data_IF_587653494638
#
_entry.id   IF_587653494638
#
_cell.length_a   1.000
_cell.length_b   1.000
_cell.length_c   1.000
_cell.angle_alpha   90.00
_cell.angle_beta   90.00
_cell.angle_gamma   90.00
#
_symmetry.space_group_name_H-M   'P 1'
#
loop_
_entity.id
_entity.type
_entity.pdbx_description
1 polymer ?
#
# COMPACT_ATOMS: atom_id res chain seq x y z
N UNK A 1 -42.92 3.42 58.79
CA UNK A 1 -41.49 2.11 58.59
C UNK A 1 -41.71 1.90 57.30
N UNK A 2 -40.90 2.55 56.14
CA UNK A 2 -41.12 1.64 54.94
C UNK A 2 -40.27 0.48 54.79
N UNK A 3 -40.91 -0.47 54.04
CA UNK A 3 -40.50 -1.56 54.03
C UNK A 3 -38.92 -1.80 53.46
N UNK A 4 -38.18 -2.73 53.83
CA UNK A 4 -36.88 -3.16 53.39
C UNK A 4 -36.62 -3.40 52.04
N UNK A 5 -37.83 -4.11 51.73
CA UNK A 5 -37.70 -5.01 50.05
C UNK A 5 -37.93 -3.99 49.01
N UNK A 6 -38.47 -2.57 49.36
CA UNK A 6 -39.08 -1.58 48.17
C UNK A 6 -37.66 -0.65 48.10
N UNK A 7 -36.25 -0.74 49.04
CA UNK A 7 -35.64 0.20 48.92
C UNK A 7 -34.49 -0.48 47.38
N UNK A 8 -34.54 -2.30 47.81
CA UNK A 8 -33.29 -2.96 47.63
C UNK A 8 -34.15 -2.78 45.86
N UNK A 9 -34.82 -2.80 45.70
CA UNK A 9 -35.92 -2.40 44.39
C UNK A 9 -35.60 -1.74 43.54
N UNK A 10 -35.68 -0.52 44.44
CA UNK A 10 -35.15 0.94 43.83
C UNK A 10 -33.69 1.22 43.40
N UNK A 11 -32.54 0.46 43.96
CA UNK A 11 -31.28 0.68 44.26
C UNK A 11 -30.85 -0.37 42.59
N UNK A 12 -31.73 -1.48 42.73
CA UNK A 12 -31.41 -2.44 41.86
C UNK A 12 -31.79 -1.89 40.53
N UNK A 13 -32.66 -1.04 40.00
CA UNK A 13 -33.38 -0.58 38.79
C UNK A 13 -32.54 0.73 38.69
N UNK A 14 -32.27 1.47 39.56
CA UNK A 14 -30.72 2.48 39.62
C UNK A 14 -29.47 2.00 38.73
N UNK A 15 -28.64 1.07 39.30
CA UNK A 15 -27.77 0.13 38.48
C UNK A 15 -28.14 0.04 37.15
N UNK A 16 -29.15 -0.88 37.18
CA UNK A 16 -29.48 -1.39 35.72
C UNK A 16 -29.65 -0.08 34.70
N UNK A 17 -30.15 1.06 34.98
CA UNK A 17 -30.46 1.84 34.33
C UNK A 17 -29.01 2.46 33.92
N UNK A 18 -28.37 2.78 34.87
CA UNK A 18 -26.26 3.30 34.33
C UNK A 18 -25.64 2.79 34.45
N UNK A 19 -26.10 1.05 33.61
CA UNK A 19 -25.53 0.67 32.69
C UNK A 19 -25.88 0.66 31.03
N UNK A 20 -27.21 0.64 30.96
CA UNK A 20 -27.69 1.24 29.73
C UNK A 20 -27.46 2.66 29.12
N UNK A 21 -27.27 3.64 30.06
CA UNK A 21 -26.97 5.16 29.84
C UNK A 21 -25.26 5.32 29.41
N UNK A 22 -24.76 4.31 29.42
CA UNK A 22 -23.07 4.85 28.94
C UNK A 22 -22.81 4.71 27.40
N UNK A 23 -22.61 6.03 26.88
CA UNK A 23 -22.52 6.75 25.95
C UNK A 23 -22.12 5.02 25.09
N UNK A 24 -22.10 5.39 24.43
CA UNK A 24 -21.55 4.38 23.88
C UNK A 24 -19.90 4.65 23.19
N UNK A 25 -18.88 3.76 23.13
CA UNK A 25 -17.76 4.74 23.26
C UNK A 25 -17.15 4.51 21.75
N UNK A 26 -17.94 5.31 20.76
CA UNK A 26 -17.66 4.99 19.57
C UNK A 26 -15.43 5.37 19.37
N UNK A 27 -15.02 4.15 19.77
CA UNK A 27 -13.75 3.59 19.76
C UNK A 27 -12.98 4.64 18.13
N UNK A 28 -14.17 5.48 17.39
CA UNK A 28 -14.06 5.26 15.92
C UNK A 28 -13.02 6.47 15.46
N UNK A 29 -11.91 6.72 15.24
CA UNK A 29 -11.55 7.87 14.85
C UNK A 29 -12.28 8.42 13.86
N UNK A 30 -12.48 9.83 13.59
CA UNK A 30 -12.93 10.39 12.66
C UNK A 30 -11.77 10.68 11.55
N UNK A 31 -12.20 9.82 10.49
CA UNK A 31 -11.43 10.22 9.37
C UNK A 31 -12.47 11.19 8.64
N UNK A 32 -11.82 12.21 8.46
CA UNK A 32 -11.98 13.20 7.73
C UNK A 32 -11.42 12.91 6.53
N UNK A 33 -12.77 13.23 4.95
CA UNK A 33 -12.15 13.56 3.83
C UNK A 33 -12.46 14.56 2.60
N UNK A 34 -11.91 14.52 1.35
CA UNK A 34 -12.14 15.43 0.21
C UNK A 34 -11.30 15.32 -0.91
N UNK A 35 -11.85 16.10 -1.77
CA UNK A 35 -10.93 15.57 -2.50
C UNK A 35 -10.32 17.04 -3.17
N UNK A 36 -9.04 17.10 -3.83
CA UNK A 36 -8.14 18.14 -4.10
C UNK A 36 -8.84 18.83 -5.66
N UNK A 37 -8.52 19.87 -5.82
CA UNK A 37 -8.81 20.62 -7.22
C UNK A 37 -8.52 19.98 -8.43
N UNK A 38 -7.68 18.89 -8.00
CA UNK A 38 -6.60 18.18 -9.43
C UNK A 38 -7.20 16.92 -9.29
N UNK A 39 -8.59 16.41 -8.27
CA UNK A 39 -9.18 15.47 -8.27
C UNK A 39 -8.46 14.16 -7.44
N UNK A 40 -7.45 14.56 -6.96
CA UNK A 40 -6.86 13.35 -5.87
C UNK A 40 -7.76 13.27 -4.50
N UNK A 41 -8.18 12.38 -3.84
CA UNK A 41 -8.72 11.95 -2.70
C UNK A 41 -7.67 11.84 -1.64
N UNK A 42 -8.41 12.70 -0.61
CA UNK A 42 -7.47 12.76 0.73
C UNK A 42 -8.25 11.97 1.89
N UNK A 43 -7.47 11.56 2.44
CA UNK A 43 -8.12 11.18 3.73
C UNK A 43 -7.10 11.76 4.94
N UNK A 44 -7.62 12.21 6.24
CA UNK A 44 -6.77 12.62 7.41
C UNK A 44 -7.78 12.14 8.62
N UNK A 45 -6.60 12.00 9.61
CA UNK A 45 -6.94 11.83 11.50
C UNK A 45 -6.34 13.11 11.84
N UNK A 46 -6.96 13.97 12.66
CA UNK A 46 -5.78 14.08 13.77
C UNK A 46 -5.77 13.74 14.46
N UNK A 47 -4.20 13.64 15.39
CA UNK A 47 -3.61 12.93 16.39
C UNK A 47 -2.45 13.47 16.73
N UNK A 48 -3.37 14.28 18.25
CA UNK A 48 -1.99 15.25 18.67
C UNK A 48 -1.18 14.71 19.71
N UNK A 49 -1.40 12.99 19.53
CA UNK A 49 -0.62 12.31 21.12
C UNK A 49 1.21 12.48 20.71
N UNK A 50 1.57 12.53 19.44
CA UNK A 50 3.02 12.34 19.19
C UNK A 50 3.54 13.79 18.23
N UNK A 51 4.39 14.83 18.48
CA UNK A 51 4.34 15.73 17.48
C UNK A 51 5.20 15.13 16.08
N UNK A 52 4.22 14.18 15.44
CA UNK A 52 4.86 13.62 14.08
C UNK A 52 3.74 13.79 12.86
N UNK A 53 4.00 13.72 12.03
CA UNK A 53 2.72 13.20 10.68
C UNK A 53 3.15 12.65 9.76
N UNK A 54 2.71 11.25 9.86
CA UNK A 54 2.64 10.60 8.48
C UNK A 54 1.80 10.36 7.82
N UNK A 55 2.32 10.41 6.03
CA UNK A 55 1.62 11.04 4.90
C UNK A 55 2.04 9.51 4.10
N UNK A 56 1.21 9.27 3.36
CA UNK A 56 1.47 7.89 2.24
C UNK A 56 0.32 9.22 1.17
N UNK A 57 1.20 8.61 0.27
CA UNK A 57 0.42 8.64 -1.26
C UNK A 57 0.82 8.01 -1.86
N UNK A 58 -0.61 7.45 -2.41
CA UNK A 58 -0.58 5.56 -3.24
C UNK A 58 -0.89 5.98 -4.81
N UNK A 59 -0.35 5.68 -5.55
CA UNK A 59 -0.87 5.91 -7.03
C UNK A 59 -1.43 4.28 -7.18
N UNK A 60 -2.21 4.26 -8.22
CA UNK A 60 -2.43 3.09 -9.11
C UNK A 60 -1.99 3.21 -10.42
N UNK A 61 -0.30 3.17 -10.01
CA UNK A 61 0.92 2.91 -10.96
C UNK A 61 1.63 1.78 -10.28
N UNK A 62 0.89 0.85 -10.43
CA UNK A 62 0.77 -1.15 -9.93
C UNK A 62 1.64 -1.64 -11.15
N UNK A 63 1.58 -2.84 -10.54
CA UNK A 63 2.09 -4.23 -11.14
C UNK A 63 1.20 -4.52 -12.31
N UNK A 64 0.00 -4.73 -12.00
CA UNK A 64 -1.40 -4.51 -12.79
C UNK A 64 -1.48 -3.42 -13.85
N UNK A 65 -0.99 -2.72 -13.96
CA UNK A 65 -0.82 -1.68 -15.08
C UNK A 65 0.43 -1.82 -16.39
N UNK A 66 1.29 -2.72 -15.40
CA UNK A 66 2.09 -2.76 -16.76
C UNK A 66 1.99 -3.75 -18.04
N UNK A 67 2.77 -3.15 -18.93
CA UNK A 67 3.02 -3.55 -19.79
C UNK A 67 2.62 -5.07 -20.02
N UNK A 68 2.08 -6.17 -21.31
CA UNK A 68 2.50 -7.65 -21.58
C UNK A 68 4.13 -7.35 -21.89
N UNK A 69 4.36 -8.29 -20.97
CA UNK A 69 6.31 -8.52 -20.98
C UNK A 69 7.29 -7.38 -20.36
N UNK A 70 6.45 -6.78 -19.54
CA UNK A 70 7.37 -5.44 -18.87
C UNK A 70 6.80 -5.61 -17.46
N UNK A 71 6.64 -6.95 -17.16
CA UNK A 71 6.49 -7.26 -15.32
C UNK A 71 7.33 -6.53 -14.73
N UNK A 72 7.55 -5.50 -13.63
CA UNK A 72 8.57 -5.71 -12.59
C UNK A 72 8.91 -3.87 -13.20
N UNK A 73 7.89 -3.46 -14.04
CA UNK A 73 8.22 -2.04 -14.20
C UNK A 73 7.89 -1.06 -13.26
N UNK A 74 6.69 -1.38 -12.73
CA UNK A 74 6.21 0.17 -11.17
C UNK A 74 7.02 -0.43 -9.97
N UNK A 75 7.54 -1.59 -9.48
CA UNK A 75 8.44 -1.90 -8.66
C UNK A 75 9.49 -0.62 -9.40
N UNK A 76 10.25 -0.85 -10.37
CA UNK A 76 11.52 -0.36 -10.88
C UNK A 76 11.50 1.29 -11.11
N UNK A 77 10.41 1.53 -11.37
CA UNK A 77 10.25 3.30 -11.08
C UNK A 77 9.79 3.50 -10.05
N UNK A 78 8.89 3.23 -9.20
CA UNK A 78 9.26 2.94 -7.72
C UNK A 78 10.20 3.35 -7.02
N UNK A 79 11.07 2.36 -7.10
CA UNK A 79 12.13 2.01 -6.22
C UNK A 79 13.47 3.20 -6.97
N UNK A 80 13.58 3.97 -8.26
CA UNK A 80 14.32 5.35 -8.84
C UNK A 80 13.84 6.10 -8.45
N UNK A 81 12.54 6.73 -7.83
CA UNK A 81 12.33 7.91 -7.75
C UNK A 81 13.26 8.39 -6.37
N UNK A 82 13.71 7.75 -5.79
CA UNK A 82 14.58 8.61 -4.68
C UNK A 82 16.17 8.13 -5.10
N UNK A 83 16.48 8.14 -6.52
CA UNK A 83 17.80 8.21 -6.90
C UNK A 83 18.09 8.84 -7.90
N UNK A 84 17.36 10.43 -7.68
CA UNK A 84 17.87 11.44 -8.10
C UNK A 84 16.43 12.25 -8.43
N UNK A 85 16.28 13.33 -8.34
CA UNK A 85 14.97 14.43 -8.27
C UNK A 85 15.34 16.02 -8.55
N UNK A 86 14.71 16.04 -9.41
CA UNK A 86 14.95 17.85 -9.48
C UNK A 86 16.21 18.09 -9.98
N UNK A 87 17.21 18.69 -9.21
CA UNK A 87 18.56 19.18 -9.33
C UNK A 87 19.26 18.35 -8.14
N UNK A 88 18.45 17.25 -7.28
CA UNK A 88 18.91 16.70 -6.42
C UNK A 88 19.73 15.02 -6.94
N UNK A 89 20.96 14.35 -6.55
CA UNK A 89 21.11 13.21 -6.68
C UNK A 89 20.84 12.83 -5.35
N UNK A 90 20.68 11.20 -5.54
CA UNK A 90 20.92 10.56 -4.70
C UNK A 90 21.06 10.27 -3.26
N UNK A 91 22.54 10.85 -3.23
CA UNK A 91 23.34 11.88 -1.98
C UNK A 91 22.84 12.47 -1.54
N UNK A 92 22.27 13.72 -2.21
CA UNK A 92 21.86 14.96 -1.70
C UNK A 92 19.97 14.40 -1.18
N UNK A 93 19.54 13.52 -1.61
CA UNK A 93 18.43 13.07 -1.28
C UNK A 93 18.62 12.70 0.10
N UNK A 94 19.47 11.54 0.24
CA UNK A 94 19.78 11.04 1.37
C UNK A 94 20.02 12.24 2.87
N UNK A 95 20.57 13.29 2.28
CA UNK A 95 21.26 13.75 3.31
C UNK A 95 20.33 14.95 3.91
N UNK A 96 19.39 15.21 2.76
CA UNK A 96 18.28 16.32 2.92
C UNK A 96 17.55 15.51 3.75
N UNK A 97 16.91 14.34 3.34
CA UNK A 97 16.13 13.07 4.58
C UNK A 97 16.76 13.41 6.24
N UNK A 98 17.89 13.08 6.07
CA UNK A 98 18.84 12.81 7.26
C UNK A 98 18.65 14.86 8.12
N UNK A 99 18.70 15.43 7.48
CA UNK A 99 18.46 16.39 7.89
C UNK A 99 17.50 17.39 8.77
N UNK A 100 16.19 16.55 8.13
CA UNK A 100 15.22 16.88 8.43
C UNK A 100 14.64 15.92 9.11
N UNK A 101 15.42 15.13 9.74
CA UNK A 101 14.87 13.73 10.74
C UNK A 101 13.88 13.10 10.04
N UNK A 102 13.60 12.88 8.65
CA UNK A 102 12.44 12.52 8.03
C UNK A 102 12.80 10.87 8.33
N UNK A 103 11.49 10.01 7.54
CA UNK A 103 11.94 9.13 6.96
C UNK A 103 10.87 8.64 5.81
N UNK A 104 11.21 8.61 4.74
CA UNK A 104 11.13 8.38 3.43
C UNK A 104 11.13 6.89 2.88
N UNK A 105 9.91 6.70 2.18
CA UNK A 105 9.84 4.79 2.19
C UNK A 105 8.52 4.63 1.50
N UNK A 106 8.55 3.14 1.20
CA UNK A 106 7.39 2.51 0.65
C UNK A 106 7.89 1.55 -0.66
N UNK A 107 7.10 1.40 -1.51
CA UNK A 107 7.18 0.49 -2.63
C UNK A 107 5.85 0.52 -3.54
N UNK A 108 6.17 -0.54 -4.20
CA UNK A 108 5.32 -1.17 -5.69
C UNK A 108 4.30 -2.76 -5.19
N UNK A 109 2.67 -3.05 -5.22
CA UNK A 109 2.80 -3.95 -5.31
C UNK A 109 1.70 -4.48 -6.45
N UNK A 110 0.85 -5.20 -6.70
CA UNK A 110 -0.01 -5.50 -7.69
C UNK A 110 -1.09 -4.56 -7.48
N UNK A 111 -1.39 -3.30 -7.14
CA UNK A 111 -2.51 -2.72 -7.00
C UNK A 111 -2.23 -1.28 -6.69
N UNK A 112 -0.88 -0.75 -6.30
CA UNK A 112 -0.63 0.63 -6.18
C UNK A 112 0.55 0.71 -5.99
N UNK A 113 1.35 1.69 -6.10
CA UNK A 113 2.54 2.15 -5.87
C UNK A 113 2.85 3.46 -4.77
N UNK A 114 3.26 3.26 -3.91
CA UNK A 114 3.36 3.97 -2.16
C UNK A 114 4.79 4.83 -2.39
N UNK A 115 3.84 5.73 -1.62
CA UNK A 115 5.47 6.67 -1.36
C UNK A 115 4.63 7.23 -0.01
N UNK A 116 5.80 6.94 1.19
CA UNK A 116 5.65 7.80 2.82
C UNK A 116 6.46 7.95 3.37
N UNK A 117 6.02 9.07 3.96
CA UNK A 117 6.55 10.16 4.58
C UNK A 117 6.19 10.07 6.02
N UNK A 118 7.25 10.00 7.41
CA UNK A 118 7.59 10.38 8.34
C UNK A 118 8.22 11.51 8.68
N UNK A 119 7.38 12.75 9.63
CA UNK A 119 8.34 13.90 9.68
C UNK A 119 7.61 14.61 10.63
N UNK A 120 8.64 15.46 11.97
CA UNK A 120 8.00 15.76 12.53
C UNK A 120 7.06 17.00 12.51
N UNK A 121 6.34 17.38 13.56
CA UNK A 121 5.08 18.41 13.05
C UNK A 121 5.55 20.01 13.32
N UNK A 122 7.02 20.38 13.51
CA UNK A 122 7.29 21.07 13.54
C UNK A 122 7.13 21.74 12.04
N UNK A 123 6.92 23.29 11.72
CA UNK A 123 6.99 23.79 10.69
C UNK A 123 8.13 23.62 9.80
N UNK A 124 9.46 24.02 10.23
CA UNK A 124 10.64 23.57 9.37
C UNK A 124 10.50 22.28 9.00
N UNK A 125 10.67 21.62 9.47
CA UNK A 125 11.06 19.73 9.18
C UNK A 125 10.03 18.99 8.40
N UNK A 126 8.49 19.74 8.89
CA UNK A 126 7.34 19.07 8.47
C UNK A 126 7.41 19.99 6.69
N UNK A 127 7.38 20.71 6.66
CA UNK A 127 6.96 21.71 5.29
C UNK A 127 8.30 21.29 4.07
N UNK A 128 10.10 21.14 4.71
CA UNK A 128 10.84 20.76 4.02
C UNK A 128 10.57 19.09 3.82
N UNK A 129 10.36 18.06 4.46
CA UNK A 129 10.22 17.16 3.98
C UNK A 129 9.16 16.81 2.92
N UNK A 130 7.97 17.59 3.17
CA UNK A 130 6.63 17.44 2.26
C UNK A 130 7.00 17.99 0.91
N UNK A 131 7.79 19.57 0.87
CA UNK A 131 8.84 19.50 0.09
C UNK A 131 9.68 18.35 -1.40
N UNK A 132 10.11 18.16 -0.31
CA UNK A 132 11.04 17.10 -0.60
C UNK A 132 10.39 15.98 -1.70
N UNK A 133 9.48 15.35 -0.55
CA UNK A 133 8.94 14.06 -1.18
C UNK A 133 7.43 14.62 -2.64
N UNK A 134 7.21 15.73 -2.28
CA UNK A 134 6.63 16.75 -3.63
C UNK A 134 7.82 16.57 -4.92
N UNK A 135 8.99 16.79 -4.63
CA UNK A 135 10.02 16.71 -5.77
C UNK A 135 10.49 15.55 -6.13
N UNK A 136 10.34 14.55 -5.32
CA UNK A 136 10.64 13.04 -5.69
C UNK A 136 9.22 12.25 -6.52
N UNK A 137 8.30 12.96 -5.90
CA UNK A 137 6.86 12.38 -6.84
C UNK A 137 6.75 12.92 -8.05
N UNK A 138 7.17 14.43 -8.56
CA UNK A 138 6.52 14.82 -9.23
C UNK A 138 8.08 15.16 -10.45
N UNK A 139 9.31 15.33 -10.06
CA UNK A 139 10.62 14.98 -10.86
C UNK A 139 11.43 14.27 -10.12
N UNK A 140 10.85 12.98 -10.73
CA UNK A 140 12.01 11.79 -10.80
C UNK A 140 12.91 11.78 -12.48
N UNK A 141 14.14 11.90 -11.85
CA UNK A 141 15.32 11.39 -13.25
C UNK A 141 15.83 10.35 -13.70
N UNK A 142 15.73 9.74 -12.96
CA UNK A 142 16.14 8.36 -13.26
C UNK A 142 17.46 8.24 -14.04
N UNK A 143 18.53 8.57 -13.09
CA UNK A 143 19.72 8.47 -13.67
C UNK A 143 20.02 6.51 -14.13
N UNK A 144 20.84 7.08 -15.78
CA UNK A 144 21.16 5.44 -16.67
C UNK A 144 21.96 4.31 -15.46
N UNK A 145 22.84 5.18 -14.17
CA UNK A 145 23.89 4.18 -13.52
C UNK A 145 22.76 3.14 -12.82
N UNK A 146 21.72 4.61 -12.14
CA UNK A 146 21.10 4.10 -11.20
C UNK A 146 20.05 3.12 -11.59
N UNK A 147 19.42 2.91 -12.99
CA UNK A 147 18.55 2.17 -13.62
C UNK A 147 19.46 0.91 -14.20
N UNK A 148 20.18 0.79 -14.35
CA UNK A 148 21.34 -0.26 -14.44
C UNK A 148 21.59 -1.36 -13.02
N UNK A 149 21.80 -0.47 -12.15
CA UNK A 149 22.16 -0.76 -10.64
C UNK A 149 20.65 -2.09 -9.88
N UNK A 150 20.02 -1.01 -10.30
CA UNK A 150 18.89 -1.63 -10.18
C UNK A 150 18.22 -2.92 -10.48
N UNK A 151 18.11 -2.80 -12.17
CA UNK A 151 17.81 -3.81 -12.91
C UNK A 151 18.92 -4.75 -12.55
N UNK A 152 20.04 -4.57 -12.30
CA UNK A 152 21.00 -5.89 -11.61
C UNK A 152 20.68 -6.75 -10.62
N UNK A 153 20.69 -5.16 -9.58
CA UNK A 153 19.81 -5.90 -7.98
C UNK A 153 18.78 -6.75 -8.05
N UNK A 154 17.66 -6.30 -9.15
CA UNK A 154 15.92 -6.84 -9.29
C UNK A 154 16.65 -8.46 -9.54
N UNK A 155 17.24 -8.21 -10.85
CA UNK A 155 17.54 -9.60 -11.34
C UNK A 155 18.85 -10.52 -10.54
N UNK A 156 19.22 -10.53 -9.59
CA UNK A 156 19.96 -11.15 -8.43
C UNK A 156 18.76 -11.83 -7.29
N UNK A 157 17.95 -11.02 -7.42
CA UNK A 157 16.94 -11.64 -6.29
C UNK A 157 16.10 -12.61 -7.00
N UNK A 158 15.85 -12.22 -8.24
CA UNK A 158 14.62 -13.00 -8.83
C UNK A 158 15.63 -14.19 -9.38
N UNK A 159 17.08 -14.42 -9.33
CA UNK A 159 18.24 -15.56 -9.42
C UNK A 159 17.53 -16.06 -8.27
N UNK A 160 17.89 -15.62 -7.10
CA UNK A 160 18.01 -16.33 -5.91
C UNK A 160 16.52 -16.60 -5.88
N UNK A 161 15.19 -16.08 -5.75
CA UNK A 161 14.32 -16.64 -5.64
C UNK A 161 13.70 -17.90 -6.64
N UNK A 162 14.21 -18.06 -7.59
CA UNK A 162 14.48 -19.34 -8.57
C UNK A 162 15.02 -20.83 -7.65
N UNK A 163 15.70 -20.22 -6.68
CA UNK A 163 16.16 -21.45 -5.98
C UNK A 163 15.17 -21.57 -5.11
N UNK A 164 14.46 -21.16 -4.57
CA UNK A 164 13.68 -20.85 -2.99
C UNK A 164 12.58 -21.83 -3.45
N UNK A 165 11.96 -22.80 -3.02
CA UNK A 165 11.02 -23.68 -3.01
C UNK A 165 9.58 -22.69 -3.17
N UNK A 166 9.49 -21.84 -1.68
CA UNK A 166 8.44 -20.95 -1.26
C UNK A 166 8.15 -19.79 -2.60
N UNK A 167 9.17 -19.20 -3.42
CA UNK A 167 9.41 -18.06 -3.91
C UNK A 167 8.61 -19.31 -5.58
N UNK A 168 9.10 -20.30 -5.52
CA UNK A 168 8.77 -20.84 -6.64
C UNK A 168 7.08 -21.37 -6.72
N UNK A 169 6.50 -22.02 -5.22
CA UNK A 169 5.85 -21.95 -5.34
C UNK A 169 4.66 -21.01 -5.56
N UNK A 170 4.71 -19.97 -5.12
CA UNK A 170 4.57 -18.21 -4.90
C UNK A 170 3.88 -18.18 -6.34
N UNK A 171 4.81 -18.13 -7.24
CA UNK A 171 5.03 -17.52 -8.47
C UNK A 171 3.94 -19.07 -9.14
N UNK A 172 4.49 -19.97 -9.35
CA UNK A 172 3.48 -21.04 -9.82
C UNK A 172 1.73 -20.87 -9.50
N UNK A 173 2.08 -20.69 -8.72
CA UNK A 173 0.34 -20.49 -7.77
C UNK A 173 -0.25 -19.16 -8.47
N UNK A 174 0.43 -18.12 -8.44
CA UNK A 174 -0.53 -16.55 -8.99
C UNK A 174 -0.62 -17.21 -10.67
N UNK A 175 0.41 -17.76 -11.22
CA UNK A 175 -0.19 -18.05 -12.43
C UNK A 175 -1.02 -19.15 -13.02
N UNK A 176 -1.20 -20.08 -12.35
CA UNK A 176 -2.35 -20.74 -11.94
C UNK A 176 -3.89 -20.46 -11.97
N UNK A 177 -3.76 -19.32 -10.26
CA UNK A 177 -4.84 -19.46 -9.85
C UNK A 177 -5.40 -17.61 -10.96
N UNK A 178 -4.31 -17.04 -11.41
CA UNK A 178 -5.00 -15.74 -12.37
C UNK A 178 -4.10 -16.31 -13.87
N UNK A 179 -4.78 -17.14 -14.67
CA UNK A 179 -3.91 -17.06 -16.22
C UNK A 179 -4.19 -15.86 -16.46
N UNK A 180 -5.09 -15.62 -17.04
CA UNK A 180 -5.35 -14.31 -17.68
C UNK A 180 -5.78 -12.80 -17.00
N UNK A 181 -5.28 -12.54 -15.89
CA UNK A 181 -5.11 -11.15 -15.01
C UNK A 181 -4.01 -10.82 -14.86
N UNK A 182 -3.70 -9.63 -14.78
CA UNK A 182 -2.37 -9.10 -14.00
C UNK A 182 -1.72 -9.72 -13.09
N UNK A 183 -2.58 -10.02 -12.02
CA UNK A 183 -1.90 -10.62 -10.88
C UNK A 183 -1.77 -11.93 -10.91
N UNK A 184 -1.39 -12.40 -12.18
CA UNK A 184 -0.39 -13.89 -12.21
C UNK A 184 0.83 -13.09 -13.16
N UNK A 185 1.05 -12.04 -13.46
CA UNK A 185 2.28 -11.47 -14.47
C UNK A 185 2.89 -11.19 -13.71
N UNK A 186 3.44 -12.40 -12.50
CA UNK A 186 4.81 -12.34 -12.17
C UNK A 186 6.44 -11.59 -12.75
N UNK A 187 7.17 -10.47 -12.12
CA UNK A 187 8.38 -10.29 -12.81
C UNK A 187 9.26 -11.22 -13.07
N UNK A 188 9.82 -11.71 -14.07
CA UNK A 188 11.19 -12.52 -14.40
C UNK A 188 12.62 -11.54 -15.07
N UNK A 189 13.44 -12.35 -15.18
CA UNK A 189 14.40 -12.12 -15.02
C UNK A 189 14.76 -11.55 -16.67
N UNK A 190 14.35 -12.20 -17.31
CA UNK A 190 14.07 -11.19 -19.19
C UNK A 190 12.85 -10.05 -18.96
N UNK A 191 11.88 -10.18 -18.17
CA UNK A 191 10.82 -9.29 -18.64
C UNK A 191 12.08 -7.82 -17.62
N UNK A 192 12.16 -7.83 -16.81
CA UNK A 192 13.20 -6.76 -16.06
C UNK A 192 14.41 -6.63 -16.99
N UNK A 193 15.15 -7.49 -17.25
CA UNK A 193 16.05 -6.98 -18.45
C UNK A 193 15.98 -6.11 -19.46
N UNK A 194 14.80 -6.55 -20.12
CA UNK A 194 14.17 -6.10 -21.07
C UNK A 194 13.75 -3.98 -21.23
N UNK A 195 13.88 -3.67 -19.98
CA UNK A 195 13.20 -2.79 -19.24
C UNK A 195 14.22 -1.62 -19.49
N UNK A 196 13.52 -0.40 -20.24
CA UNK A 196 14.79 0.85 -20.31
C UNK A 196 14.54 1.73 -19.86
N UNK A 197 15.00 3.01 -19.58
CA UNK A 197 15.20 4.04 -18.52
C UNK A 197 14.06 4.96 -19.29
N UNK A 198 13.83 4.92 -20.82
CA UNK A 198 12.66 5.18 -21.38
C UNK A 198 11.34 4.80 -20.98
N UNK A 199 11.25 3.94 -20.93
CA UNK A 199 10.22 3.44 -20.68
C UNK A 199 9.96 3.14 -18.88
N UNK A 200 10.67 3.04 -18.16
CA UNK A 200 10.33 4.08 -16.60
C UNK A 200 9.86 5.36 -17.15
N UNK A 201 10.59 6.14 -17.27
CA UNK A 201 10.08 7.41 -17.57
C UNK A 201 8.76 7.88 -17.81
N UNK A 202 8.48 6.45 -18.91
CA UNK A 202 6.91 6.96 -19.59
C UNK A 202 6.08 6.41 -18.67
N UNK A 203 6.19 5.71 -17.72
CA UNK A 203 5.58 4.64 -17.18
C UNK A 203 4.86 5.44 -15.61
N UNK A 204 6.16 6.44 -15.39
CA UNK A 204 6.24 7.35 -14.28
C UNK A 204 4.85 8.60 -14.79
N UNK A 205 5.38 8.89 -16.01
CA UNK A 205 4.41 10.39 -16.58
C UNK A 205 3.08 9.85 -16.28
N UNK A 206 2.80 8.47 -17.37
CA UNK A 206 1.44 7.90 -17.54
C UNK A 206 0.57 7.69 -16.17
N UNK A 207 1.15 7.10 -14.66
CA UNK A 207 0.61 6.33 -14.47
C UNK A 207 0.63 7.41 -12.83
N UNK A 208 1.57 7.92 -12.63
CA UNK A 208 1.87 9.24 -11.49
C UNK A 208 1.16 10.49 -11.70
N UNK A 209 0.16 10.47 -11.88
CA UNK A 209 -1.39 11.83 -12.38
C UNK A 209 -2.16 11.87 -10.80
N UNK A 210 -2.76 12.70 -10.89
CA UNK A 210 -3.42 13.81 -9.56
C UNK A 210 -5.08 12.73 -9.63
N UNK A 211 -5.65 12.12 -11.02
CA UNK A 211 -6.72 11.16 -10.72
C UNK A 211 -5.94 10.00 -10.36
N UNK A 212 -5.17 9.40 -9.93
CA UNK A 212 -4.48 8.08 -9.39
C UNK A 212 -4.31 8.49 -8.33
N UNK A 213 -3.96 9.26 -7.70
CA UNK A 213 -3.30 9.64 -6.58
C UNK A 213 -4.67 9.53 -5.39
N UNK A 214 -3.91 8.86 -3.96
CA UNK A 214 -4.65 8.78 -2.99
C UNK A 214 -3.76 9.53 -1.90
N UNK A 215 -4.25 10.77 -1.08
CA UNK A 215 -3.09 11.12 0.07
C UNK A 215 -3.99 10.77 1.23
N UNK A 216 -2.95 9.92 2.15
CA UNK A 216 -3.67 9.59 3.91
C UNK A 216 -2.83 10.76 4.58
N UNK A 217 -2.76 11.00 5.11
CA UNK A 217 -2.53 12.05 6.34
C UNK A 217 -2.52 11.90 7.65
N UNK A 218 -1.88 11.37 8.64
CA UNK A 218 -2.58 11.00 10.24
C UNK A 218 -1.44 11.52 11.07
N UNK A 219 -1.81 12.64 12.03
CA UNK A 219 -0.83 13.19 13.01
C UNK A 219 -1.19 14.67 13.53
N UNK A 220 0.06 15.42 14.23
CA UNK A 220 -0.25 16.27 14.91
C UNK A 220 -0.10 17.74 13.95
N UNK A 221 -1.42 17.68 12.79
CA UNK A 221 -1.62 18.73 12.20
C UNK A 221 -3.14 19.36 12.21
N UNK A 222 -3.64 20.51 11.88
CA UNK A 222 -4.96 20.55 11.84
C UNK A 222 -5.78 20.45 10.62
N UNK A 223 -6.38 20.73 10.29
CA UNK A 223 -7.66 20.17 8.79
C UNK A 223 -6.83 20.79 7.88
N UNK A 224 -5.90 22.38 8.23
CA UNK A 224 -6.18 23.18 7.18
C UNK A 224 -4.96 22.98 6.85
N UNK A 225 -3.60 22.61 7.63
CA UNK A 225 -2.60 22.22 7.68
C UNK A 225 -2.43 21.01 6.71
N UNK A 226 -3.39 19.95 7.12
CA UNK A 226 -3.26 18.92 6.16
C UNK A 226 -3.45 18.53 4.56
N UNK A 227 -4.71 19.96 4.60
CA UNK A 227 -4.89 20.60 3.15
C UNK A 227 -3.90 21.18 2.55
N UNK A 228 -3.18 22.27 2.98
CA UNK A 228 -1.82 22.51 2.39
C UNK A 228 -0.87 21.35 2.37
N UNK A 229 -0.70 20.44 3.01
CA UNK A 229 0.29 19.19 2.50
C UNK A 229 -0.20 18.52 1.02
N UNK A 230 -1.56 18.23 1.38
CA UNK A 230 -2.00 17.54 0.29
C UNK A 230 -2.16 18.40 -1.07
N UNK A 231 -2.35 19.51 -0.79
CA UNK A 231 -1.95 20.66 -1.87
C UNK A 231 -0.55 20.50 -2.53
N UNK A 232 0.07 20.56 -1.67
CA UNK A 232 1.40 20.68 -1.79
C UNK A 232 2.19 19.56 -2.85
N UNK A 233 1.51 18.01 -2.16
CA UNK A 233 1.97 17.20 -2.96
C UNK A 233 1.43 16.81 -4.23
N UNK A 234 0.40 17.22 -4.25
CA UNK A 234 -0.58 16.99 -5.34
C UNK A 234 -0.30 17.85 -6.10
N UNK A 235 0.03 19.59 -6.11
CA UNK A 235 0.00 20.38 -6.96
C UNK A 235 1.03 20.12 -8.20
N UNK A 236 0.89 20.26 -9.80
CA UNK A 236 1.64 20.11 -10.76
C UNK A 236 1.85 18.60 -10.86
N UNK A 237 0.75 17.98 -10.16
CA UNK A 237 0.86 16.64 -11.03
C UNK A 237 -0.29 16.50 -12.18
N UNK A 238 0.03 16.20 -13.07
CA UNK A 238 -0.82 15.71 -14.75
C UNK A 238 -2.32 15.74 -14.22
N UNK A 239 -3.27 15.80 -15.05
CA UNK A 239 -4.68 15.44 -14.18
C UNK A 239 -4.76 13.91 -14.07
N UNK A 240 -4.70 13.27 -15.71
CA UNK A 240 -3.96 12.11 -15.92
C UNK A 240 -5.91 11.33 -15.85
N UNK A 241 -6.17 10.10 -16.62
CA UNK A 241 -7.17 9.74 -16.63
C UNK A 241 -7.42 8.41 -15.17
N UNK A 242 -8.35 8.79 -14.99
CA UNK A 242 -8.78 7.58 -14.14
C UNK A 242 -8.84 5.81 -13.93
N UNK A 243 -7.95 5.16 -12.77
CA UNK A 243 -7.52 4.10 -13.19
C UNK A 243 -8.79 2.97 -13.71
N UNK A 244 -8.78 2.45 -14.88
CA UNK A 244 -9.04 1.29 -14.89
C UNK A 244 -9.17 0.43 -14.16
N UNK A 245 -10.78 -0.16 -13.48
CA UNK A 245 -10.74 -1.23 -12.79
C UNK A 245 -10.13 -2.94 -13.59
N UNK A 246 -9.63 -3.42 -13.17
CA UNK A 246 -8.86 -4.82 -13.22
C UNK A 246 -10.26 -5.73 -12.82
N UNK A 247 -11.24 -6.31 -13.18
CA UNK A 247 -12.15 -6.76 -12.96
C UNK A 247 -12.58 -8.19 -13.70
N UNK A 248 -13.02 -8.99 -12.83
CA UNK A 248 -13.23 -10.44 -13.29
C UNK A 248 -12.34 -11.57 -13.72
N UNK A 249 -11.82 -11.85 -12.31
CA UNK A 249 -10.85 -13.35 -12.21
C UNK A 249 -11.58 -14.37 -12.70
N UNK A 250 -11.71 -14.84 -13.96
CA UNK A 250 -12.90 -16.61 -14.49
C UNK A 250 -12.13 -17.46 -13.39
N UNK A 251 -12.95 -18.42 -12.49
CA UNK A 251 -12.43 -19.48 -12.38
C UNK A 251 -11.54 -20.37 -13.54
N UNK A 252 -10.22 -20.46 -12.72
CA UNK A 252 -9.26 -21.26 -13.68
C UNK A 252 -9.77 -23.03 -13.52
N UNK A 253 -9.55 -23.61 -14.75
CA UNK A 253 -9.71 -24.87 -14.68
C UNK A 253 -8.77 -25.18 -13.22
N UNK A 254 -9.26 -26.66 -13.00
CA UNK A 254 -8.93 -27.75 -11.83
C UNK A 254 -7.41 -27.92 -12.37
N UNK A 255 -6.50 -27.90 -12.08
CA UNK A 255 -5.42 -28.37 -12.05
C UNK A 255 -4.09 -28.74 -10.97
N UNK A 256 -3.19 -29.60 -11.04
CA UNK A 256 -2.42 -29.78 -10.11
C UNK A 256 -0.40 -29.83 -10.69
N UNK A 257 -0.31 -28.99 -9.73
CA UNK A 257 1.05 -28.70 -10.86
C UNK A 257 2.16 -29.21 -9.56
N UNK A 258 3.38 -30.04 -10.17
CA UNK A 258 3.97 -30.43 -9.24
C UNK A 258 5.65 -29.87 -10.18
N UNK A 259 6.16 -29.57 -9.18
CA UNK A 259 7.42 -28.75 -9.24
C UNK A 259 8.24 -29.97 -8.83
N UNK A 260 9.39 -30.63 -8.86
CA UNK A 260 10.47 -31.32 -8.41
C UNK A 260 11.61 -30.37 -7.76
N UNK A 261 11.85 -30.48 -6.88
CA UNK A 261 13.23 -29.47 -5.42
C UNK A 261 13.70 -30.37 -4.80
N UNK A 262 15.26 -29.95 -4.94
CA UNK A 262 15.52 -31.25 -3.63
C UNK A 262 15.48 -30.32 -2.60
N UNK A 263 14.57 -30.50 -2.14
CA UNK A 263 14.41 -29.82 -0.41
C UNK A 263 13.96 -30.92 0.38
N UNK A 264 14.17 -31.36 1.84
CA UNK A 264 13.81 -32.26 2.56
C UNK A 264 12.07 -31.84 2.73
N UNK A 265 11.85 -30.45 2.91
CA UNK A 265 10.12 -30.10 2.87
C UNK A 265 9.65 -30.14 1.27
N UNK A 266 8.26 -30.30 1.19
CA UNK A 266 7.75 -29.99 0.67
C UNK A 266 6.55 -28.84 0.85
N UNK A 267 6.48 -28.28 -0.55
CA UNK A 267 5.66 -26.71 0.21
C UNK A 267 4.32 -26.58 -0.70
N UNK A 268 3.17 -26.48 -0.47
CA UNK A 268 2.06 -26.72 -1.01
C UNK A 268 0.91 -25.68 -0.84
N UNK A 269 0.10 -25.59 -1.81
CA UNK A 269 -0.40 -24.50 -2.03
C UNK A 269 -1.77 -25.44 -2.53
N UNK A 270 -2.94 -24.25 -2.12
CA UNK A 270 -4.12 -24.63 -2.75
C UNK A 270 -5.16 -23.77 -2.66
N UNK A 271 -5.88 -23.13 -3.72
CA UNK A 271 -6.88 -22.25 -3.81
C UNK A 271 -7.38 -21.98 -4.90
N UNK A 272 -7.79 -20.99 -5.22
CA UNK A 272 -8.44 -20.09 -6.38
C UNK A 272 -9.29 -18.46 -5.92
N UNK A 273 -9.10 -18.23 -7.22
CA UNK A 273 -9.90 -16.54 -6.66
C UNK A 273 -10.96 -16.74 -5.98
N UNK A 274 -11.16 -15.94 -4.89
CA UNK A 274 -12.51 -15.16 -4.07
C UNK A 274 -13.26 -14.36 -4.68
N UNK A 275 -13.69 -13.29 -3.47
CA UNK A 275 -14.96 -12.27 -3.63
C UNK A 275 -13.92 -11.11 -3.58
N UNK A 276 -14.53 -9.72 -4.35
CA UNK A 276 -13.86 -8.62 -4.08
C UNK A 276 -13.59 -8.41 -2.38
N UNK A 277 -12.75 -7.44 -2.56
CA UNK A 277 -13.01 -6.31 -0.66
C UNK A 277 -13.92 -5.91 -0.54
N UNK A 278 -14.77 -5.56 -1.76
CA UNK A 278 -16.26 -4.70 -1.33
C UNK A 278 -17.21 -5.16 -1.02
N UNK A 279 -16.76 -6.67 -1.24
CA UNK A 279 -18.34 -7.61 -1.56
C UNK A 279 -18.89 -8.07 -0.36
N UNK A 280 -19.97 -7.60 -0.44
CA UNK A 280 -20.64 -8.04 1.27
C UNK A 280 -19.99 -9.29 2.33
N UNK A 281 -20.05 -10.10 1.71
CA UNK A 281 -19.40 -11.17 2.05
C UNK A 281 -18.32 -11.55 2.37
N UNK A 282 -17.73 -10.70 2.11
CA UNK A 282 -16.04 -10.42 2.29
C UNK A 282 -15.30 -10.77 3.82
N UNK A 283 -16.23 -10.06 4.43
CA UNK A 283 -16.26 -10.27 6.08
C UNK A 283 -16.42 -11.54 7.13
N UNK A 284 -17.38 -12.18 6.53
CA UNK A 284 -17.67 -13.50 6.91
C UNK A 284 -17.07 -14.46 6.07
N UNK A 285 -16.38 -14.40 4.54
CA UNK A 285 -15.41 -15.35 4.02
C UNK A 285 -14.19 -14.86 5.20
N UNK A 286 -13.69 -13.92 5.54
CA UNK A 286 -12.59 -13.77 6.14
C UNK A 286 -12.53 -14.44 7.51
N UNK A 287 -13.61 -14.51 8.35
CA UNK A 287 -13.82 -14.96 9.49
C UNK A 287 -13.88 -17.03 9.38
N UNK A 288 -14.55 -17.47 7.90
CA UNK A 288 -14.38 -18.35 8.12
C UNK A 288 -12.77 -18.70 7.23
N UNK A 289 -12.65 -18.16 6.69
CA UNK A 289 -10.77 -18.60 6.54
C UNK A 289 -9.77 -18.38 8.05
N UNK A 290 -10.27 -17.25 8.35
CA UNK A 290 -9.41 -17.63 10.11
C UNK A 290 -9.81 -18.28 10.63
N UNK A 291 -11.14 -19.32 10.50
CA UNK A 291 -11.47 -20.39 11.27
C UNK A 291 -10.79 -21.73 10.70
N UNK A 292 -10.94 -21.78 9.44
CA UNK A 292 -10.26 -22.86 8.37
C UNK A 292 -8.98 -23.40 8.51
N UNK A 293 -7.92 -22.16 8.54
CA UNK A 293 -6.84 -21.86 8.73
C UNK A 293 -6.23 -20.98 8.75
N UNK A 294 -6.03 -19.96 8.97
CA UNK A 294 -5.60 -18.51 9.09
C UNK A 294 -5.30 -18.05 10.61
N UNK A 295 -6.10 -19.19 11.43
CA UNK A 295 -5.77 -18.86 12.92
C UNK A 295 -4.41 -19.56 13.21
N UNK A 296 -4.02 -20.10 12.54
CA UNK A 296 -2.27 -20.62 13.08
C UNK A 296 -2.60 -21.94 13.83
N UNK A 297 -2.44 -22.08 15.20
CA UNK A 297 -2.11 -23.27 15.82
C UNK A 297 -3.67 -23.89 16.27
N UNK A 298 -4.37 -22.96 16.06
CA UNK A 298 -6.00 -22.87 16.58
C UNK A 298 -7.09 -22.74 15.49
N UNK A 299 -6.24 -22.75 14.13
CA UNK A 299 -7.27 -23.24 12.98
C UNK A 299 -7.60 -24.66 12.69
N UNK A 300 -8.74 -25.13 12.36
CA UNK A 300 -8.83 -26.76 11.96
C UNK A 300 -8.03 -27.41 10.87
N UNK A 301 -6.97 -26.52 10.07
CA UNK A 301 -6.09 -27.28 9.29
C UNK A 301 -4.85 -27.64 10.43
N UNK A 302 -4.51 -27.27 11.05
CA UNK A 302 -2.77 -27.14 11.89
C UNK A 302 -3.15 -28.04 12.92
#
# INVERSE_FOLDING_TARGET
MIPHSKRFGFALAMTVATLFAAPAARASLAIQTWTTPGGTKVFFVESRALPIVDVQVDFRAAGAEAPAGKAGIAGLTRALMESGAGSLDEDAIANRVADLGAQIGGGADMDRASLSLRTLSSPVERDGAVDLLATLIRQPVFPAAAVEREKARTIAGLKEADTQPDSILSRRFAAAVFPDHPYGRMPTVDSVASLTRDEIAAFHARYYTAARATVSIIGDVSRAEAETIASRLTAGLPAGEAPTEHINTTLPERQTIRVPHPSAQAHIAIGQPGIRRGDPDFFPLLVGNYILGGGGFVSRLT
#
